data_IF_783234704869
#
_entry.id   IF_783234704869
#
_cell.length_a   1.000
_cell.length_b   1.000
_cell.length_c   1.000
_cell.angle_alpha   90.00
_cell.angle_beta   90.00
_cell.angle_gamma   90.00
#
_symmetry.space_group_name_H-M   'P 1'
#
loop_
_entity.id
_entity.type
_entity.pdbx_description
1 polymer ?
#
# COMPACT_ATOMS: atom_id res chain seq x y z
N UNK A 1 -15.51 -4.35 -8.40
CA UNK A 1 -15.50 -5.76 -8.54
C UNK A 1 -17.04 -6.04 -8.38
N UNK A 2 -17.16 -5.88 -7.41
CA UNK A 2 -18.83 -6.28 -6.99
C UNK A 2 -19.95 -5.46 -7.81
N UNK A 3 -20.32 -4.54 -8.48
CA UNK A 3 -20.59 -4.55 -8.91
C UNK A 3 -21.29 -4.44 -10.44
N UNK A 4 -19.71 -4.69 -10.65
CA UNK A 4 -19.27 -5.14 -12.34
C UNK A 4 -20.03 -6.59 -12.65
N UNK A 5 -20.66 -7.42 -11.70
CA UNK A 5 -20.82 -8.16 -12.67
C UNK A 5 -22.36 -9.29 -11.32
N UNK A 6 -23.29 -8.27 -11.73
CA UNK A 6 -24.41 -8.55 -11.34
C UNK A 6 -24.69 -10.02 -11.61
N UNK A 7 -25.69 -10.78 -10.19
CA UNK A 7 -26.24 -11.81 -10.95
C UNK A 7 -27.07 -12.05 -12.45
N UNK A 8 -26.93 -12.98 -12.93
CA UNK A 8 -27.42 -13.22 -14.31
C UNK A 8 -27.02 -12.54 -15.06
N UNK A 9 -26.19 -11.36 -14.59
CA UNK A 9 -25.60 -10.31 -16.16
C UNK A 9 -24.58 -10.82 -17.32
N UNK A 10 -24.11 -12.43 -16.71
CA UNK A 10 -23.26 -12.60 -17.30
C UNK A 10 -23.99 -13.47 -18.96
N UNK A 11 -25.54 -13.39 -18.67
CA UNK A 11 -26.25 -13.99 -19.78
C UNK A 11 -25.76 -13.34 -20.94
N UNK A 12 -26.43 -11.98 -20.65
CA UNK A 12 -26.92 -11.10 -21.67
C UNK A 12 -25.25 -10.15 -22.21
N UNK A 13 -24.47 -10.26 -21.59
CA UNK A 13 -23.22 -9.67 -21.35
C UNK A 13 -22.22 -10.23 -23.04
N UNK A 14 -22.31 -9.35 -24.18
CA UNK A 14 -21.36 -9.60 -25.30
C UNK A 14 -20.16 -9.64 -25.00
N UNK A 15 -19.29 -11.07 -25.74
CA UNK A 15 -18.49 -11.27 -25.52
C UNK A 15 -17.65 -11.36 -27.18
N UNK A 16 -16.76 -10.85 -27.66
CA UNK A 16 -16.18 -11.02 -28.95
C UNK A 16 -14.68 -11.94 -28.87
N UNK A 17 -15.30 -13.38 -28.80
CA UNK A 17 -14.03 -14.42 -28.99
C UNK A 17 -13.48 -14.72 -29.77
N UNK A 18 -11.97 -14.35 -29.92
CA UNK A 18 -10.86 -15.36 -31.14
C UNK A 18 -10.41 -16.14 -30.78
N UNK A 19 -10.02 -16.90 -31.53
CA UNK A 19 -9.21 -18.04 -31.49
C UNK A 19 -7.93 -18.14 -32.63
N UNK A 20 -7.12 -18.01 -32.44
CA UNK A 20 -6.40 -18.41 -33.90
C UNK A 20 -4.85 -19.70 -33.35
N UNK A 21 -4.98 -20.57 -33.82
CA UNK A 21 -3.54 -21.48 -34.39
C UNK A 21 -2.60 -21.29 -34.49
N UNK A 22 -1.72 -21.84 -33.91
CA UNK A 22 -0.18 -20.98 -33.87
C UNK A 22 0.81 -22.30 -34.14
N UNK A 23 1.70 -22.04 -34.85
CA UNK A 23 3.02 -23.44 -34.82
C UNK A 23 3.38 -23.71 -33.49
N UNK A 24 3.52 -22.89 -33.04
CA UNK A 24 3.52 -23.34 -31.13
C UNK A 24 2.65 -23.42 -30.16
N UNK A 25 1.15 -23.70 -30.52
CA UNK A 25 -0.37 -23.47 -29.68
C UNK A 25 -1.05 -22.87 -30.19
N UNK A 26 -2.18 -21.88 -29.22
CA UNK A 26 -3.07 -21.31 -30.09
C UNK A 26 -3.14 -20.32 -28.57
N UNK A 27 -3.22 -19.00 -29.63
CA UNK A 27 -3.84 -17.85 -29.36
C UNK A 27 -5.27 -17.68 -29.19
N UNK A 28 -5.64 -16.88 -27.96
CA UNK A 28 -6.64 -16.50 -27.64
C UNK A 28 -7.43 -15.20 -27.54
N UNK A 29 -8.28 -14.35 -27.53
CA UNK A 29 -8.47 -13.47 -26.77
C UNK A 29 -10.30 -12.98 -26.45
N UNK A 30 -10.37 -12.44 -25.83
CA UNK A 30 -12.06 -12.44 -25.10
C UNK A 30 -12.06 -10.33 -25.11
N UNK A 31 -12.33 -10.16 -25.92
CA UNK A 31 -13.34 -8.61 -25.63
C UNK A 31 -14.81 -8.78 -25.15
N UNK A 32 -15.00 -7.94 -23.59
CA UNK A 32 -15.90 -7.58 -23.11
C UNK A 32 -16.73 -6.62 -23.73
N UNK A 33 -17.69 -6.66 -24.44
CA UNK A 33 -18.25 -5.42 -25.84
C UNK A 33 -18.64 -4.16 -24.51
N UNK A 34 -19.57 -4.61 -23.51
CA UNK A 34 -19.93 -3.13 -22.87
C UNK A 34 -18.75 -2.27 -22.13
N UNK A 35 -17.75 -2.28 -21.73
CA UNK A 35 -17.05 -2.06 -20.84
C UNK A 35 -15.82 -2.22 -21.84
N UNK A 36 -15.29 -3.31 -23.11
CA UNK A 36 -14.24 -2.53 -23.58
C UNK A 36 -12.96 -3.65 -23.44
N UNK A 37 -13.34 -3.93 -22.17
CA UNK A 37 -11.77 -4.69 -21.86
C UNK A 37 -11.68 -5.56 -22.51
N UNK A 38 -10.29 -5.85 -23.00
CA UNK A 38 -9.87 -7.10 -23.77
C UNK A 38 -9.15 -8.09 -23.07
N UNK A 39 -8.84 -9.31 -22.58
CA UNK A 39 -7.70 -10.30 -22.51
C UNK A 39 -7.09 -10.80 -23.72
N UNK A 40 -5.98 -11.06 -23.80
CA UNK A 40 -5.80 -12.01 -24.85
C UNK A 40 -4.58 -12.80 -24.29
N UNK A 41 -4.28 -13.97 -24.85
CA UNK A 41 -3.96 -15.55 -23.80
C UNK A 41 -3.21 -16.45 -24.92
N UNK A 42 -2.12 -16.93 -24.56
CA UNK A 42 -1.55 -18.35 -25.77
C UNK A 42 -1.48 -19.41 -24.44
N UNK A 43 -1.87 -20.79 -25.19
CA UNK A 43 -1.24 -21.73 -24.41
C UNK A 43 -0.25 -22.21 -25.47
N UNK A 44 0.63 -22.66 -24.85
CA UNK A 44 1.62 -24.19 -25.50
C UNK A 44 0.94 -24.93 -25.93
N UNK A 45 1.53 -25.89 -26.80
CA UNK A 45 1.16 -27.18 -27.06
C UNK A 45 -0.23 -27.29 -26.66
N UNK A 46 -1.17 -26.91 -26.81
CA UNK A 46 -2.26 -26.84 -26.60
C UNK A 46 -3.68 -26.72 -27.13
N UNK A 47 -4.66 -27.25 -27.08
CA UNK A 47 -5.72 -26.93 -28.23
C UNK A 47 -6.90 -26.45 -27.76
N UNK A 48 -7.27 -24.80 -27.83
CA UNK A 48 -8.02 -24.27 -27.45
C UNK A 48 -9.22 -23.71 -28.45
N UNK A 49 -10.46 -24.11 -27.83
CA UNK A 49 -11.89 -24.06 -28.55
C UNK A 49 -12.96 -23.24 -27.49
N UNK A 50 -13.97 -23.08 -28.16
CA UNK A 50 -14.96 -22.03 -27.27
C UNK A 50 -15.46 -22.58 -26.62
N UNK A 51 -15.70 -22.39 -25.62
CA UNK A 51 -16.88 -23.01 -24.60
C UNK A 51 -16.86 -21.59 -23.52
N UNK A 52 -18.57 -22.08 -23.71
CA UNK A 52 -19.59 -20.84 -23.32
C UNK A 52 -19.93 -20.98 -21.86
N UNK A 53 -19.87 -21.59 -21.32
CA UNK A 53 -20.53 -21.85 -19.63
C UNK A 53 -20.57 -21.06 -18.35
N UNK A 54 -21.78 -20.81 -18.32
CA UNK A 54 -22.16 -20.09 -16.90
C UNK A 54 -22.54 -20.52 -16.08
N UNK A 55 -21.62 -20.59 -14.91
CA UNK A 55 -21.55 -21.19 -13.88
C UNK A 55 -22.60 -20.19 -12.44
N UNK A 56 -24.05 -20.05 -12.61
CA UNK A 56 -24.62 -19.35 -11.72
C UNK A 56 -24.25 -19.78 -10.14
N UNK A 57 -24.65 -18.32 -9.24
CA UNK A 57 -24.46 -18.63 -7.94
C UNK A 57 -22.90 -19.55 -6.87
N UNK A 58 -22.13 -19.47 -7.31
CA UNK A 58 -20.72 -19.37 -7.16
C UNK A 58 -20.56 -18.64 -5.77
N UNK A 59 -20.45 -19.31 -4.77
CA UNK A 59 -20.48 -18.89 -3.39
C UNK A 59 -18.99 -19.08 -2.81
N UNK A 60 -18.44 -17.71 -2.64
CA UNK A 60 -17.66 -17.16 -2.25
C UNK A 60 -17.49 -17.22 -0.66
N UNK A 61 -16.78 -17.93 0.14
CA UNK A 61 -16.85 -17.70 1.73
C UNK A 61 -16.27 -16.55 2.17
N UNK A 62 -15.22 -16.21 1.59
CA UNK A 62 -13.97 -15.47 1.75
C UNK A 62 -14.76 -13.90 1.86
N UNK A 63 -15.52 -13.51 0.66
CA UNK A 63 -16.65 -12.53 0.05
C UNK A 63 -17.17 -12.37 1.49
N UNK A 64 -17.96 -12.94 1.63
CA UNK A 64 -19.04 -12.72 2.73
C UNK A 64 -18.41 -13.04 4.11
N UNK A 65 -17.22 -13.13 4.78
CA UNK A 65 -16.59 -12.86 5.71
C UNK A 65 -15.77 -11.58 5.66
N UNK A 66 -15.69 -10.94 4.51
CA UNK A 66 -15.23 -9.60 4.09
C UNK A 66 -16.55 -8.30 4.23
N UNK A 67 -17.86 -9.19 4.48
CA UNK A 67 -18.91 -8.37 4.52
C UNK A 67 -19.90 -8.08 3.19
N UNK A 68 -19.21 -8.61 2.10
CA UNK A 68 -20.15 -8.76 0.73
C UNK A 68 -21.05 -9.52 0.42
N UNK A 69 -21.96 -9.60 -0.66
CA UNK A 69 -22.99 -10.76 -0.77
C UNK A 69 -22.49 -11.78 -1.33
N UNK A 70 -20.96 -12.35 -1.08
CA UNK A 70 -20.65 -13.72 -1.64
C UNK A 70 -20.84 -14.37 -2.61
N UNK A 71 -21.46 -13.85 -3.48
CA UNK A 71 -22.27 -14.71 -4.65
C UNK A 71 -22.25 -13.80 -5.83
N UNK A 72 -21.62 -14.68 -6.94
CA UNK A 72 -21.48 -14.54 -8.07
C UNK A 72 -21.73 -14.99 -8.90
N UNK A 73 -21.56 -14.91 -10.76
CA UNK A 73 -21.70 -15.90 -11.16
C UNK A 73 -19.96 -15.67 -12.23
N UNK A 74 -19.97 -16.84 -12.57
CA UNK A 74 -18.41 -17.15 -13.21
C UNK A 74 -18.87 -17.51 -14.72
N UNK A 75 -18.12 -17.00 -16.02
CA UNK A 75 -18.14 -17.68 -17.55
C UNK A 75 -17.01 -18.24 -17.97
N UNK A 76 -16.97 -19.12 -18.42
CA UNK A 76 -15.85 -19.43 -19.32
C UNK A 76 -16.03 -19.87 -20.42
N UNK A 77 -15.26 -18.97 -21.49
CA UNK A 77 -15.35 -18.09 -22.83
C UNK A 77 -14.37 -19.56 -23.80
N UNK A 78 -13.73 -20.26 -22.62
CA UNK A 78 -12.74 -21.61 -23.81
C UNK A 78 -12.33 -22.41 -22.45
N UNK A 79 -12.11 -23.55 -23.42
CA UNK A 79 -11.40 -24.76 -22.75
C UNK A 79 -10.35 -25.02 -23.40
N UNK A 80 -9.39 -24.86 -22.67
CA UNK A 80 -8.16 -25.25 -23.07
C UNK A 80 -7.16 -26.97 -22.81
N UNK A 81 -7.25 -28.05 -23.56
CA UNK A 81 -6.99 -29.13 -23.34
C UNK A 81 -5.15 -29.35 -23.68
N UNK A 82 -4.50 -29.76 -22.88
CA UNK A 82 -3.08 -30.23 -23.14
C UNK A 82 -2.81 -31.46 -22.56
N UNK A 83 -2.12 -31.96 -23.11
CA UNK A 83 -0.97 -33.52 -22.22
C UNK A 83 0.25 -33.11 -21.42
N UNK A 84 0.31 -33.63 -20.18
CA UNK A 84 1.41 -33.26 -19.80
C UNK A 84 1.95 -34.80 -19.35
N UNK A 85 3.49 -35.22 -19.97
CA UNK A 85 3.86 -36.36 -19.19
C UNK A 85 4.70 -36.27 -17.95
N UNK A 86 5.51 -36.74 -17.29
CA UNK A 86 6.40 -36.48 -16.10
C UNK A 86 7.49 -35.98 -16.15
N UNK A 87 7.61 -35.01 -15.49
CA UNK A 87 9.01 -33.95 -15.67
C UNK A 87 8.66 -32.85 -17.27
N UNK A 88 7.28 -32.76 -17.79
CA UNK A 88 7.13 -32.02 -18.42
C UNK A 88 6.31 -30.83 -18.07
N UNK A 89 6.45 -29.70 -18.84
CA UNK A 89 5.88 -27.95 -18.38
C UNK A 89 5.14 -27.68 -19.43
N UNK A 90 3.89 -27.10 -19.01
CA UNK A 90 3.27 -26.49 -19.93
C UNK A 90 2.64 -24.93 -19.59
N UNK A 91 2.89 -24.32 -20.47
CA UNK A 91 2.46 -23.05 -20.21
C UNK A 91 1.24 -22.51 -20.91
N UNK A 92 0.95 -21.69 -19.96
CA UNK A 92 -0.74 -20.65 -20.32
C UNK A 92 -0.09 -19.18 -19.93
N UNK A 93 -0.35 -18.25 -20.56
CA UNK A 93 -0.15 -16.89 -20.72
C UNK A 93 -1.74 -16.19 -20.75
N UNK A 94 -1.48 -14.96 -19.75
CA UNK A 94 -2.41 -13.62 -19.99
C UNK A 94 -2.09 -13.10 -19.85
N UNK A 95 -2.55 -11.59 -20.95
CA UNK A 95 -2.17 -10.92 -20.99
C UNK A 95 -3.21 -9.06 -21.34
N UNK A 96 -3.32 -8.17 -20.44
CA UNK A 96 -4.33 -7.21 -21.02
C UNK A 96 -3.77 -6.32 -22.46
N UNK A 97 -3.16 -7.00 -22.80
CA UNK A 97 -2.00 -6.44 -24.64
C UNK A 97 -2.14 -7.87 -25.49
N UNK A 98 -1.73 -7.71 -26.85
CA UNK A 98 -1.69 -8.55 -27.70
C UNK A 98 -0.19 -9.38 -27.19
N UNK A 99 -0.25 -10.42 -27.20
CA UNK A 99 1.26 -11.52 -27.07
C UNK A 99 1.54 -11.84 -28.41
N UNK A 100 2.62 -10.82 -28.99
CA UNK A 100 3.46 -11.10 -30.17
C UNK A 100 4.54 -12.68 -30.19
N UNK A 101 5.08 -12.83 -29.12
CA UNK A 101 6.21 -13.29 -28.77
C UNK A 101 6.09 -14.16 -27.32
N UNK A 102 5.15 -15.45 -27.72
CA UNK A 102 4.93 -16.16 -26.65
C UNK A 102 6.29 -16.99 -25.78
N UNK A 103 7.10 -17.26 -26.76
CA UNK A 103 8.38 -17.81 -25.74
C UNK A 103 9.07 -16.80 -25.26
N UNK A 104 9.34 -15.77 -25.89
CA UNK A 104 10.19 -14.43 -24.98
C UNK A 104 9.27 -14.15 -23.94
N UNK A 105 8.14 -14.09 -24.17
CA UNK A 105 7.07 -13.66 -23.05
C UNK A 105 7.80 -14.32 -21.72
N UNK A 106 7.54 -15.77 -21.80
CA UNK A 106 8.00 -17.35 -20.92
C UNK A 106 8.97 -17.03 -20.41
N UNK A 107 10.49 -17.11 -20.71
CA UNK A 107 11.66 -17.08 -20.73
C UNK A 107 11.87 -15.79 -19.77
N UNK A 108 11.28 -14.58 -20.38
CA UNK A 108 11.22 -13.06 -19.55
C UNK A 108 10.61 -13.56 -18.30
N UNK A 109 9.40 -13.97 -17.86
CA UNK A 109 9.04 -14.47 -16.83
C UNK A 109 9.58 -15.23 -15.67
N UNK A 110 9.94 -16.26 -16.58
CA UNK A 110 11.27 -17.29 -15.62
C UNK A 110 11.99 -16.50 -15.52
N UNK A 111 12.62 -15.71 -16.18
CA UNK A 111 13.95 -15.03 -15.91
C UNK A 111 13.22 -14.17 -14.97
N UNK A 112 12.78 -13.59 -14.43
CA UNK A 112 12.01 -12.71 -13.33
C UNK A 112 12.30 -13.51 -11.95
N UNK A 113 11.79 -14.81 -12.03
CA UNK A 113 11.02 -15.19 -10.93
C UNK A 113 12.48 -16.75 -10.28
N UNK A 114 13.55 -16.66 -11.11
CA UNK A 114 14.55 -17.95 -11.20
C UNK A 114 15.40 -17.49 -10.27
N UNK A 115 15.58 -16.51 -9.96
CA UNK A 115 16.40 -16.47 -8.40
C UNK A 115 15.91 -15.96 -6.93
N UNK A 116 14.39 -16.22 -7.47
CA UNK A 116 13.55 -16.31 -6.07
C UNK A 116 14.01 -17.70 -5.01
N UNK A 117 13.79 -17.75 -3.55
CA UNK A 117 14.29 -18.93 -3.16
C UNK A 117 12.51 -19.45 -3.25
N UNK A 118 13.62 -20.51 -3.08
CA UNK A 118 12.33 -21.63 -3.00
C UNK A 118 12.09 -22.47 -1.68
N UNK A 119 10.58 -22.60 -1.32
CA UNK A 119 9.99 -23.06 0.00
C UNK A 119 11.21 -24.39 0.32
N UNK A 120 11.38 -24.89 1.19
CA UNK A 120 12.06 -26.35 1.48
C UNK A 120 11.49 -27.09 1.18
N UNK A 121 9.99 -27.23 1.10
CA UNK A 121 8.99 -28.33 0.59
C UNK A 121 9.11 -28.32 -0.93
N UNK A 122 9.35 -27.33 -1.93
CA UNK A 122 9.08 -27.41 -2.88
C UNK A 122 9.88 -28.59 -3.99
N UNK A 123 8.66 -29.29 -4.61
CA UNK A 123 8.91 -30.50 -5.29
C UNK A 123 9.88 -30.39 -6.16
N UNK A 124 11.28 -31.15 -5.76
CA UNK A 124 12.34 -30.92 -6.84
C UNK A 124 12.03 -31.99 -7.97
N UNK A 125 12.11 -33.05 -7.62
CA UNK A 125 11.59 -34.78 -8.34
C UNK A 125 10.15 -34.43 -8.50
N UNK A 126 10.43 -35.76 -9.44
CA UNK A 126 8.59 -36.15 -9.73
C UNK A 126 8.31 -37.53 -8.57
N UNK A 127 7.09 -37.10 -7.90
CA UNK A 127 6.83 -38.29 -6.95
C UNK A 127 6.36 -39.33 -7.19
N UNK A 128 7.43 -40.36 -7.29
CA UNK A 128 7.09 -41.65 -7.73
C UNK A 128 5.99 -42.47 -7.00
N UNK A 129 5.76 -42.04 -5.70
CA UNK A 129 4.73 -42.66 -4.71
C UNK A 129 3.43 -41.84 -4.65
N UNK A 130 3.14 -41.32 -5.11
CA UNK A 130 2.25 -39.82 -5.48
C UNK A 130 1.36 -39.79 -4.02
N UNK A 131 2.42 -39.42 -2.89
CA UNK A 131 2.33 -39.08 -1.54
C UNK A 131 2.59 -37.79 -1.30
N UNK A 132 3.21 -37.35 -2.13
CA UNK A 132 3.49 -35.74 -2.22
C UNK A 132 2.69 -35.22 -1.19
N UNK A 133 1.43 -34.83 -1.60
CA UNK A 133 0.74 -34.09 -0.77
C UNK A 133 0.68 -34.22 0.54
N UNK A 134 0.66 -35.82 0.90
CA UNK A 134 0.06 -35.90 2.04
C UNK A 134 1.59 -36.32 3.25
N UNK A 135 3.02 -35.74 2.37
CA UNK A 135 3.90 -35.33 3.24
C UNK A 135 4.12 -33.78 3.47
N UNK A 136 2.98 -33.06 2.75
CA UNK A 136 3.16 -31.69 3.36
C UNK A 136 2.76 -31.16 4.38
N UNK A 137 3.33 -30.20 5.02
CA UNK A 137 3.42 -29.82 6.82
C UNK A 137 2.22 -28.47 6.57
N UNK A 138 1.31 -28.48 6.25
CA UNK A 138 0.16 -27.19 5.86
C UNK A 138 0.30 -26.28 7.20
N UNK A 139 0.85 -26.66 8.13
CA UNK A 139 0.90 -25.52 9.47
C UNK A 139 2.86 -25.11 9.59
N UNK A 140 3.53 -25.58 8.68
CA UNK A 140 4.82 -24.96 8.87
C UNK A 140 4.93 -23.57 8.28
N UNK A 141 5.21 -22.87 9.96
CA UNK A 141 5.47 -21.33 9.54
C UNK A 141 6.74 -21.10 8.97
N UNK A 142 7.76 -21.80 8.31
CA UNK A 142 9.09 -21.98 8.20
C UNK A 142 9.52 -22.56 7.07
N UNK A 143 9.02 -22.41 5.94
CA UNK A 143 9.04 -22.62 4.98
C UNK A 143 10.34 -21.93 4.60
N UNK A 144 10.76 -20.75 4.22
CA UNK A 144 12.05 -20.27 4.47
C UNK A 144 13.13 -20.39 4.79
N UNK A 145 14.42 -19.91 4.68
CA UNK A 145 15.39 -19.83 5.47
C UNK A 145 15.01 -18.47 5.50
N UNK A 146 15.39 -17.41 6.88
CA UNK A 146 15.18 -16.09 6.69
C UNK A 146 15.74 -14.87 5.80
N UNK A 147 16.96 -15.22 4.93
CA UNK A 147 17.35 -14.51 3.88
C UNK A 147 16.70 -15.05 2.65
N UNK A 148 16.31 -16.39 2.67
CA UNK A 148 15.43 -16.14 1.63
C UNK A 148 13.99 -15.14 1.68
N UNK A 149 13.49 -15.47 2.90
CA UNK A 149 12.63 -14.57 3.01
C UNK A 149 12.29 -13.45 3.15
N UNK A 150 13.77 -12.77 3.25
CA UNK A 150 13.86 -11.50 3.65
C UNK A 150 13.92 -10.81 1.84
N UNK A 151 14.19 -11.94 0.70
CA UNK A 151 14.46 -11.53 -0.03
C UNK A 151 13.22 -11.53 -1.35
N UNK A 152 12.28 -12.62 -0.49
CA UNK A 152 10.75 -12.79 -1.05
C UNK A 152 9.94 -11.52 -0.77
N UNK A 153 10.07 -10.51 0.49
CA UNK A 153 9.73 -9.42 0.77
C UNK A 153 9.84 -8.51 0.24
N UNK A 154 11.21 -8.47 0.01
CA UNK A 154 12.00 -6.97 -1.13
C UNK A 154 11.36 -7.05 -2.59
N UNK A 155 11.27 -8.76 -3.12
CA UNK A 155 10.66 -8.54 -4.24
C UNK A 155 8.98 -8.65 -4.53
N UNK A 156 8.24 -8.85 -3.84
CA UNK A 156 7.12 -8.45 -3.60
C UNK A 156 6.91 -7.07 -3.43
N UNK A 157 7.73 -6.23 -2.63
CA UNK A 157 7.69 -4.96 -2.14
C UNK A 157 7.38 -4.28 -3.72
N UNK A 158 8.61 -4.93 -4.46
CA UNK A 158 8.26 -3.98 -6.27
C UNK A 158 7.38 -4.08 -6.93
N UNK A 159 6.45 -5.41 -6.53
CA UNK A 159 5.04 -5.38 -7.37
C UNK A 159 3.63 -4.05 -6.85
N UNK A 160 4.27 -3.96 -5.92
CA UNK A 160 2.99 -2.28 -5.24
C UNK A 160 3.94 -1.23 -6.23
N UNK A 161 4.83 -0.93 -6.40
CA UNK A 161 5.17 0.19 -7.02
C UNK A 161 4.82 0.71 -8.60
N UNK A 162 4.12 1.78 -8.94
CA UNK A 162 3.71 2.30 -10.52
C UNK A 162 3.51 3.40 -9.83
N UNK A 163 4.02 3.79 -11.44
CA UNK A 163 3.81 5.27 -11.68
C UNK A 163 4.40 6.57 -10.57
N UNK A 164 5.36 6.12 -10.14
CA UNK A 164 6.28 6.83 -9.11
C UNK A 164 5.21 7.09 -7.73
N UNK A 165 4.48 5.70 -7.43
CA UNK A 165 3.75 5.83 -6.15
C UNK A 165 4.04 4.53 -6.13
N UNK A 166 3.20 3.92 -4.48
CA UNK A 166 3.00 2.53 -3.97
C UNK A 166 1.29 2.26 -3.91
N UNK A 167 0.77 1.33 -4.46
CA UNK A 167 -0.45 0.94 -4.34
C UNK A 167 -0.16 0.35 -2.96
N UNK A 168 -1.79 0.44 -2.13
CA UNK A 168 -2.41 -0.22 -1.05
C UNK A 168 -2.08 -1.15 -1.54
N UNK A 169 -3.19 -2.27 -1.94
CA UNK A 169 -3.31 -3.41 -2.19
C UNK A 169 -3.94 -3.81 -3.17
N UNK A 170 -3.41 -4.39 -4.39
CA UNK A 170 -4.40 -5.09 -5.43
C UNK A 170 -5.39 -6.01 -5.38
N UNK A 171 -6.55 -6.19 -6.32
CA UNK A 171 -6.77 -5.42 -6.80
C UNK A 171 -8.06 -4.18 -6.54
N UNK A 172 -8.33 -4.32 -5.06
CA UNK A 172 -8.98 -3.09 -5.11
C UNK A 172 -8.51 -1.48 -4.48
N UNK A 173 -7.59 -1.17 -4.12
CA UNK A 173 -7.16 -0.10 -3.76
C UNK A 173 -5.78 0.35 -4.39
N UNK A 174 -5.88 1.78 -4.89
CA UNK A 174 -5.21 2.57 -5.71
C UNK A 174 -3.75 3.02 -4.65
N UNK A 175 -3.18 3.79 -4.89
CA UNK A 175 -2.02 4.50 -3.93
C UNK A 175 -3.22 5.31 -3.13
N UNK A 176 -2.42 5.60 -1.90
CA UNK A 176 -2.91 5.73 -0.30
C UNK A 176 -1.79 6.57 0.18
N UNK A 177 -1.93 7.89 0.63
CA UNK A 177 -0.92 8.27 1.04
C UNK A 177 0.00 8.58 2.33
N UNK A 178 -0.83 7.87 3.43
CA UNK A 178 -0.40 6.91 4.60
C UNK A 178 0.70 5.95 4.53
N UNK A 179 0.00 4.75 3.91
CA UNK A 179 0.46 3.95 3.22
C UNK A 179 1.47 3.83 2.29
N UNK A 180 2.09 4.51 1.57
CA UNK A 180 2.71 5.38 0.82
C UNK A 180 3.97 5.61 1.64
N UNK A 181 3.77 6.48 2.48
CA UNK A 181 4.64 6.99 3.38
C UNK A 181 5.28 5.90 4.31
N UNK A 182 4.41 4.88 4.79
CA UNK A 182 4.74 3.46 5.15
C UNK A 182 5.70 3.08 4.83
N UNK A 183 5.51 2.57 3.53
CA UNK A 183 6.15 1.71 2.84
C UNK A 183 7.51 2.37 2.25
N UNK A 184 7.68 3.91 1.99
CA UNK A 184 8.82 4.36 2.12
C UNK A 184 9.81 4.23 2.76
N UNK A 185 9.30 4.28 4.38
CA UNK A 185 10.17 4.27 5.80
C UNK A 185 11.28 2.76 5.15
N UNK A 186 10.42 1.93 5.06
CA UNK A 186 11.21 0.76 4.80
C UNK A 186 11.99 0.18 3.31
N UNK A 187 11.91 1.51 2.47
CA UNK A 187 12.40 1.28 1.17
C UNK A 187 13.73 2.39 1.09
N UNK A 188 13.76 3.34 2.32
CA UNK A 188 14.57 4.26 2.83
C UNK A 188 16.58 3.20 3.11
N UNK A 189 16.08 2.32 3.39
CA UNK A 189 17.05 1.06 3.87
C UNK A 189 17.75 0.22 3.00
N UNK A 190 17.28 0.02 1.36
CA UNK A 190 17.70 -0.20 0.50
C UNK A 190 18.23 1.50 -0.47
N UNK A 191 19.26 0.96 -0.40
CA UNK A 191 20.32 2.52 -1.36
C UNK A 191 19.98 2.98 -2.94
N UNK A 192 19.48 1.64 -3.46
CA UNK A 192 18.54 1.98 -5.04
C UNK A 192 18.01 2.09 -5.50
N UNK A 193 16.80 2.17 -3.91
CA UNK A 193 15.64 2.80 -4.52
C UNK A 193 15.54 4.28 -3.95
N UNK A 194 16.55 5.26 -3.28
CA UNK A 194 16.37 6.13 -2.81
C UNK A 194 15.85 7.32 -3.86
N UNK A 195 16.19 7.17 -5.06
CA UNK A 195 15.93 8.12 -6.44
C UNK A 195 14.64 8.26 -6.12
N UNK A 196 13.50 6.80 -6.23
CA UNK A 196 12.43 6.63 -6.41
C UNK A 196 11.49 6.84 -5.38
N UNK A 197 11.96 7.38 -3.93
CA UNK A 197 11.39 7.80 -2.58
C UNK A 197 11.57 9.18 -2.65
N UNK A 198 12.44 9.79 -2.97
CA UNK A 198 12.78 11.28 -3.37
C UNK A 198 11.49 11.65 -4.74
N UNK A 199 11.55 10.73 -5.71
CA UNK A 199 10.47 10.76 -6.27
C UNK A 199 9.19 10.96 -6.60
N UNK A 200 8.58 9.91 -5.50
CA UNK A 200 7.83 10.02 -4.42
C UNK A 200 7.08 11.01 -3.63
N UNK A 201 8.11 11.84 -3.04
CA UNK A 201 8.02 12.17 -1.70
C UNK A 201 7.77 13.81 -2.55
N UNK A 202 8.80 14.03 -3.34
CA UNK A 202 8.36 15.36 -4.31
C UNK A 202 7.09 15.36 -4.99
N UNK A 203 6.33 14.22 -5.70
CA UNK A 203 5.15 14.04 -6.12
C UNK A 203 4.14 14.32 -4.97
N UNK A 204 3.55 14.27 -3.90
CA UNK A 204 3.10 14.51 -2.80
C UNK A 204 3.23 16.12 -2.07
N UNK A 205 4.30 16.70 -2.26
CA UNK A 205 4.84 17.62 -2.14
C UNK A 205 4.31 18.78 -2.99
N UNK A 206 3.93 18.31 -4.13
CA UNK A 206 3.05 19.35 -5.19
C UNK A 206 1.40 19.80 -4.94
N UNK A 207 1.27 18.62 -4.21
CA UNK A 207 -0.28 18.38 -3.72
C UNK A 207 -0.40 18.99 -2.26
N UNK A 208 0.14 19.45 -1.49
CA UNK A 208 0.21 19.95 -0.22
C UNK A 208 -0.67 21.29 -0.37
N UNK A 209 -2.09 21.16 0.68
CA UNK A 209 -3.10 21.76 1.26
C UNK A 209 -3.21 21.87 2.53
N UNK A 210 -2.97 23.39 3.40
CA UNK A 210 -3.38 23.87 4.44
C UNK A 210 -2.59 22.73 5.52
N UNK A 211 -1.30 22.41 4.96
CA UNK A 211 0.08 21.32 5.99
C UNK A 211 -0.88 20.24 6.17
N UNK A 212 -1.14 19.84 5.01
CA UNK A 212 -1.72 18.39 4.71
C UNK A 212 -1.71 17.57 3.30
N UNK A 213 -0.48 16.47 3.10
CA UNK A 213 -0.78 15.47 2.19
C UNK A 213 -2.13 15.22 1.86
N UNK A 214 -2.09 14.66 0.36
CA UNK A 214 -3.06 13.95 0.54
C UNK A 214 -3.20 12.83 0.98
N UNK A 215 -4.12 12.03 1.12
CA UNK A 215 -4.55 10.39 2.09
C UNK A 215 -4.55 9.85 0.54
N UNK A 216 -5.42 10.12 -0.40
CA UNK A 216 -5.77 10.17 -1.84
C UNK A 216 -5.47 10.83 -3.00
N UNK A 217 -4.61 10.79 -4.39
CA UNK A 217 -4.21 11.35 -5.03
C UNK A 217 -5.85 11.47 -5.62
N UNK A 218 -6.40 12.58 -6.13
CA UNK A 218 -7.79 12.73 -7.28
C UNK A 218 -7.42 11.83 -8.66
N UNK A 219 -8.45 10.83 -8.41
CA UNK A 219 -8.27 9.83 -9.48
C UNK A 219 -9.44 9.53 -9.88
N UNK A 220 -9.92 9.13 -11.38
CA UNK A 220 -10.97 8.10 -11.89
C UNK A 220 -12.47 9.03 -11.65
N UNK A 221 -11.87 10.54 -11.50
CA UNK A 221 -13.61 11.27 -11.11
C UNK A 221 -13.77 11.39 -9.75
N UNK A 222 -12.87 10.94 -8.77
CA UNK A 222 -13.11 11.36 -7.06
C UNK A 222 -12.17 12.04 -6.64
N UNK A 223 -12.13 13.20 -5.99
CA UNK A 223 -11.32 14.50 -5.74
C UNK A 223 -10.69 14.01 -4.77
N UNK A 224 -9.43 14.58 -4.49
CA UNK A 224 -8.05 14.02 -3.41
C UNK A 224 -8.88 14.62 -2.33
N UNK A 225 -8.61 13.47 -1.45
CA UNK A 225 -8.66 13.35 -0.09
C UNK A 225 -7.66 13.35 1.09
N UNK A 226 -7.75 14.65 1.84
CA UNK A 226 -6.90 15.13 2.80
C UNK A 226 -7.01 14.89 4.62
N UNK A 227 -8.21 13.72 4.47
CA UNK A 227 -8.42 13.39 5.84
C UNK A 227 -7.47 12.49 6.48
N UNK A 228 -6.21 12.78 6.40
CA UNK A 228 -5.05 11.78 7.05
C UNK A 228 -3.84 13.00 7.54
N UNK A 229 -3.99 13.05 8.72
CA UNK A 229 -2.90 14.33 9.38
C UNK A 229 -1.79 13.32 10.09
N UNK A 230 -1.69 11.85 10.21
CA UNK A 230 -0.52 11.01 10.10
C UNK A 230 0.90 11.18 9.19
N UNK A 231 -0.35 10.42 7.86
CA UNK A 231 0.20 10.94 6.34
C UNK A 231 1.39 11.95 6.55
N UNK A 232 0.87 13.12 7.08
CA UNK A 232 1.62 14.38 6.88
C UNK A 232 3.40 14.86 7.73
N UNK A 233 2.88 14.02 8.73
CA UNK A 233 4.04 13.86 9.85
C UNK A 233 4.91 12.61 9.70
N UNK A 234 4.28 11.67 8.98
CA UNK A 234 5.05 10.64 8.45
C UNK A 234 6.72 11.18 7.46
N UNK A 235 5.63 11.92 6.42
CA UNK A 235 6.07 12.47 5.24
C UNK A 235 7.53 13.72 5.75
N UNK A 236 7.17 14.59 7.02
CA UNK A 236 8.14 15.13 7.59
C UNK A 236 9.21 14.20 8.25
N UNK A 237 9.00 13.32 8.64
CA UNK A 237 10.06 12.40 9.00
C UNK A 237 10.79 11.63 8.23
N UNK A 238 10.09 11.33 7.07
CA UNK A 238 11.04 10.81 5.64
C UNK A 238 11.79 11.63 5.14
N UNK A 239 11.48 13.16 5.09
CA UNK A 239 12.58 13.97 4.60
C UNK A 239 13.56 14.21 5.64
N UNK A 240 13.76 14.43 6.56
CA UNK A 240 14.46 13.60 7.53
C UNK A 240 15.38 12.59 6.96
N UNK A 241 14.88 11.30 7.10
CA UNK A 241 15.34 10.77 6.71
C UNK A 241 16.45 10.20 5.60
N UNK A 242 15.66 10.59 4.41
CA UNK A 242 16.04 10.77 3.28
C UNK A 242 17.22 11.81 3.18
N UNK A 243 17.07 12.62 3.78
CA UNK A 243 18.20 13.84 4.05
C UNK A 243 19.53 13.55 4.58
N UNK A 244 19.23 12.39 5.40
CA UNK A 244 20.54 11.84 6.27
C UNK A 244 21.27 10.60 5.43
N UNK A 245 20.77 9.94 4.27
CA UNK A 245 21.09 9.43 3.13
C UNK A 245 21.98 9.98 2.59
N UNK A 246 21.04 11.20 1.25
CA UNK A 246 21.62 12.19 0.89
C UNK A 246 22.85 13.11 1.29
N UNK A 247 23.06 13.23 2.38
CA UNK A 247 23.57 14.37 3.23
C UNK A 247 23.81 15.44 1.85
N UNK A 248 23.02 16.27 1.38
CA UNK A 248 23.02 16.99 0.79
C UNK A 248 22.64 18.68 1.06
N UNK A 249 23.39 19.51 0.48
CA UNK A 249 23.16 21.04 1.36
C UNK A 249 21.83 21.87 0.64
N UNK A 250 21.73 21.67 -0.22
CA UNK A 250 20.73 21.75 -1.07
C UNK A 250 19.21 21.03 -0.97
N UNK A 251 19.64 19.76 -0.87
CA UNK A 251 17.99 19.17 -0.06
C UNK A 251 18.05 19.49 0.84
N UNK A 252 18.81 19.53 2.31
CA UNK A 252 18.75 20.39 3.64
C UNK A 252 17.83 21.64 3.69
N UNK A 253 18.06 22.42 2.70
CA UNK A 253 17.24 23.79 2.97
C UNK A 253 16.01 23.70 2.32
N UNK A 254 16.06 22.84 1.11
CA UNK A 254 14.63 22.78 0.48
C UNK A 254 13.61 21.86 1.70
N UNK A 255 14.28 20.69 2.24
CA UNK A 255 13.41 20.29 3.19
C UNK A 255 13.46 20.82 4.29
N UNK A 256 13.88 21.79 5.01
CA UNK A 256 13.59 23.23 5.95
C UNK A 256 12.62 23.83 5.70
N UNK A 257 12.68 24.66 4.25
CA UNK A 257 11.57 25.18 3.97
C UNK A 257 10.18 24.68 3.94
N UNK A 258 10.28 23.61 3.37
CA UNK A 258 8.78 22.79 3.27
C UNK A 258 8.13 22.25 4.27
N UNK A 259 9.45 21.71 5.43
CA UNK A 259 8.89 21.31 6.59
C UNK A 259 8.42 22.82 7.85
N UNK A 260 8.95 23.77 7.17
CA UNK A 260 8.43 24.87 8.07
C UNK A 260 7.41 24.92 7.97
N UNK A 261 7.11 25.37 5.88
CA UNK A 261 5.40 25.90 5.49
C UNK A 261 4.12 24.85 6.29
N UNK A 262 5.03 22.77 6.48
CA UNK A 262 3.80 22.42 6.79
C UNK A 262 3.81 22.19 8.10
N UNK A 263 4.27 22.48 9.13
CA UNK A 263 4.35 22.82 10.71
C UNK A 263 3.76 24.23 10.82
N UNK A 264 3.75 25.36 10.00
CA UNK A 264 3.28 26.25 10.64
C UNK A 264 1.55 26.29 10.13
N UNK A 265 1.45 25.54 8.96
CA UNK A 265 0.00 25.11 8.15
C UNK A 265 -0.81 24.52 9.43
N UNK A 266 0.13 23.67 9.73
CA UNK A 266 -0.75 22.61 11.16
C UNK A 266 -0.90 23.45 12.18
N UNK A 267 -0.34 24.16 12.32
CA UNK A 267 -0.50 25.38 13.72
C UNK A 267 -1.72 26.37 13.49
N UNK A 268 -2.01 27.08 12.53
CA UNK A 268 -2.71 27.74 12.32
C UNK A 268 -4.44 27.40 12.39
N UNK A 269 -4.99 27.81 13.41
CA UNK A 269 -6.48 27.97 13.65
C UNK A 269 -7.01 28.45 12.91
N UNK A 270 -7.27 27.51 11.77
CA UNK A 270 -8.65 27.39 10.35
C UNK A 270 -9.47 26.47 11.17
N UNK A 271 -10.67 27.22 9.72
CA UNK A 271 -11.77 25.65 9.90
C UNK A 271 -11.17 24.50 9.66
N UNK A 272 -10.15 23.96 10.56
CA UNK A 272 -9.60 22.51 10.24
C UNK A 272 -10.39 21.42 11.49
N UNK A 273 -10.65 20.70 10.96
CA UNK A 273 -11.33 19.09 11.98
C UNK A 273 -10.47 19.00 13.41
N UNK A 274 -9.54 19.44 13.49
CA UNK A 274 -8.55 19.29 14.70
C UNK A 274 -7.50 20.57 14.97
N UNK A 275 -6.92 20.79 16.12
CA UNK A 275 -6.34 22.06 17.05
C UNK A 275 -5.14 21.23 17.51
N UNK A 276 -4.44 22.18 17.44
CA UNK A 276 -3.00 21.88 18.19
C UNK A 276 -3.59 23.12 19.87
N UNK A 277 -3.19 22.31 20.37
CA UNK A 277 -4.02 22.40 22.42
C UNK A 277 -2.74 22.90 22.32
N UNK A 278 -3.14 24.16 23.57
CA UNK A 278 -2.52 24.87 24.90
C UNK A 278 -0.66 24.30 24.81
N UNK A 279 -1.45 22.93 25.22
CA UNK A 279 -0.46 21.88 25.48
C UNK A 279 0.63 21.72 24.86
N UNK A 280 0.29 21.46 23.12
CA UNK A 280 1.15 21.20 22.30
C UNK A 280 0.07 20.01 21.75
N UNK A 281 -0.78 19.07 22.17
CA UNK A 281 -0.79 18.03 21.82
C UNK A 281 -2.22 18.47 20.98
N UNK A 282 -1.87 17.51 19.12
CA UNK A 282 -3.10 17.32 18.57
C UNK A 282 -4.23 17.03 18.91
N UNK A 283 -5.06 17.40 18.58
CA UNK A 283 -6.58 16.85 19.35
C UNK A 283 -7.59 17.07 17.61
N UNK A 284 -8.24 15.94 17.43
CA UNK A 284 -9.78 15.90 16.31
C UNK A 284 -10.48 15.82 17.28
N UNK A 285 -11.40 16.82 16.14
CA UNK A 285 -12.98 16.78 16.32
C UNK A 285 -13.82 15.44 16.28
N UNK A 286 -14.57 15.75 16.81
CA UNK A 286 -15.97 14.20 16.74
C UNK A 286 -15.95 13.77 15.12
N UNK A 287 -16.49 14.97 14.15
CA UNK A 287 -16.75 15.31 12.82
C UNK A 287 -15.42 14.81 12.14
N UNK A 288 -14.03 14.02 12.55
CA UNK A 288 -12.92 13.83 12.02
C UNK A 288 -12.47 12.73 13.16
N UNK A 289 -12.77 11.64 13.80
CA UNK A 289 -12.36 10.88 14.21
C UNK A 289 -11.89 9.61 13.31
N UNK A 290 -12.02 9.77 11.93
CA UNK A 290 -11.70 8.93 11.13
C UNK A 290 -9.95 9.38 10.69
N UNK A 291 -9.63 10.60 10.88
CA UNK A 291 -8.88 11.16 10.85
C UNK A 291 -7.30 10.54 11.34
N UNK A 292 -7.41 9.02 11.60
CA UNK A 292 -5.99 8.72 11.89
C UNK A 292 -6.28 7.04 11.08
N UNK A 293 -5.22 6.36 11.12
CA UNK A 293 -5.28 5.34 10.15
C UNK A 293 -6.44 4.02 10.12
N UNK A 294 -7.18 3.73 11.36
CA UNK A 294 -8.53 3.48 11.49
C UNK A 294 -9.56 4.35 11.37
N UNK A 295 -9.52 3.90 10.00
CA UNK A 295 -10.27 5.05 9.17
C UNK A 295 -11.47 4.48 8.83
N UNK A 296 -11.88 3.38 8.74
CA UNK A 296 -13.33 2.69 8.11
C UNK A 296 -14.40 3.24 8.34
N UNK A 297 -15.14 3.87 7.32
CA UNK A 297 -16.77 4.42 7.42
C UNK A 297 -17.36 3.13 6.61
N UNK A 298 -18.88 3.67 7.62
CA UNK A 298 -19.99 2.51 7.26
C UNK A 298 -21.21 3.69 7.50
N UNK A 299 -21.66 3.85 5.85
CA UNK A 299 -22.54 4.67 6.06
C UNK A 299 -22.16 6.86 6.26
N UNK A 300 -21.17 6.47 6.63
CA UNK A 300 -20.28 7.76 6.39
C UNK A 300 -20.05 7.94 8.00
N UNK A 301 -20.41 7.11 8.43
CA UNK A 301 -20.28 7.20 10.28
C UNK A 301 -18.47 6.27 10.81
N UNK A 302 -17.42 6.41 11.61
CA UNK A 302 -16.75 5.94 11.30
C UNK A 302 -16.98 4.47 12.50
N UNK A 303 -16.49 3.51 12.42
CA UNK A 303 -16.83 2.01 12.41
C UNK A 303 -16.07 2.81 14.00
N UNK A 304 -14.45 2.62 14.03
CA UNK A 304 -13.58 2.79 15.06
C UNK A 304 -13.32 4.43 15.18
N UNK A 305 -14.33 5.57 15.87
CA UNK A 305 -13.60 6.89 15.83
C UNK A 305 -12.56 6.88 16.98
N UNK A 306 -11.87 8.02 16.41
CA UNK A 306 -11.00 8.08 17.51
C UNK A 306 -10.23 9.74 17.44
N UNK A 307 -11.77 10.46 18.01
CA UNK A 307 -11.12 11.63 18.24
C UNK A 307 -10.41 12.27 19.43
N UNK A 308 -10.10 13.54 19.38
CA UNK A 308 -9.59 13.87 21.30
C UNK A 308 -7.90 13.79 20.24
N UNK A 309 -7.00 13.60 21.39
CA UNK A 309 -5.68 13.36 21.05
C UNK A 309 -5.47 11.85 20.47
N UNK A 310 -5.05 10.79 19.79
CA UNK A 310 -4.48 9.77 19.45
C UNK A 310 -3.03 9.94 20.17
N UNK A 311 -2.88 8.67 20.47
CA UNK A 311 -1.20 8.74 21.10
C UNK A 311 -0.56 8.39 19.88
N UNK A 312 -0.71 8.37 18.60
CA UNK A 312 0.59 7.86 17.51
C UNK A 312 0.19 9.14 17.10
N UNK A 313 -0.88 9.91 16.64
CA UNK A 313 -0.87 11.20 15.87
C UNK A 313 0.11 11.93 16.81
N UNK A 314 0.15 12.24 17.94
CA UNK A 314 0.80 12.99 19.02
C UNK A 314 2.25 12.49 19.02
N UNK A 315 2.73 11.14 18.83
CA UNK A 315 4.20 10.72 18.70
C UNK A 315 4.87 11.22 17.41
N UNK A 316 4.14 10.93 16.33
CA UNK A 316 4.82 11.61 15.36
C UNK A 316 4.66 12.84 15.24
N UNK A 317 4.06 13.58 15.85
CA UNK A 317 4.12 15.24 15.61
C UNK A 317 5.15 15.43 16.65
N UNK A 318 5.38 15.07 17.98
CA UNK A 318 6.73 15.52 18.41
C UNK A 318 8.06 14.80 17.14
N UNK A 319 7.78 13.43 16.94
CA UNK A 319 9.12 13.28 15.93
C UNK A 319 9.15 14.38 14.50
N UNK A 320 8.09 14.79 14.14
CA UNK A 320 7.80 15.57 13.29
C UNK A 320 8.67 16.77 13.86
N UNK A 321 8.39 17.39 14.96
CA UNK A 321 9.19 18.71 15.44
C UNK A 321 10.46 18.28 15.51
N UNK A 322 10.97 17.56 16.02
CA UNK A 322 12.75 16.69 16.48
C UNK A 322 13.23 16.30 15.02
N UNK A 323 12.49 16.11 14.02
CA UNK A 323 13.27 16.04 12.20
C UNK A 323 13.25 17.20 12.00
N UNK A 324 12.07 18.38 12.35
CA UNK A 324 12.24 19.98 11.96
C UNK A 324 13.85 20.39 12.53
N UNK A 325 14.24 20.41 13.83
CA UNK A 325 15.30 20.85 14.08
C UNK A 325 16.15 20.01 14.26
N UNK A 326 16.63 18.56 13.72
CA UNK A 326 17.27 17.71 12.96
C UNK A 326 17.89 18.28 11.79
N UNK A 327 16.87 18.58 11.03
CA UNK A 327 17.26 19.42 9.61
C UNK A 327 18.01 20.84 9.94
N UNK A 328 17.62 21.20 10.53
CA UNK A 328 18.33 22.67 10.60
C UNK A 328 19.83 22.78 11.36
N UNK A 329 19.70 21.41 12.01
CA UNK A 329 21.15 21.20 12.45
C UNK A 329 22.18 20.48 11.17
N UNK A 330 21.38 19.49 10.75
CA UNK A 330 22.15 18.83 9.28
C UNK A 330 22.74 19.87 8.70
N UNK A 331 21.42 20.84 8.07
CA UNK A 331 21.88 22.12 7.60
C UNK A 331 23.17 22.57 7.99
N UNK A 332 23.20 23.13 9.05
CA UNK A 332 23.82 23.93 9.29
C UNK A 332 25.45 23.62 9.77
N UNK A 333 25.24 22.08 10.08
CA UNK A 333 26.80 21.27 9.72
C UNK A 333 26.93 21.43 8.11
N UNK A 334 26.54 21.40 7.24
CA UNK A 334 27.05 21.48 5.46
C UNK A 334 27.33 23.11 5.16
N UNK A 335 27.16 23.98 5.86
CA UNK A 335 27.44 25.10 5.02
C UNK A 335 27.86 26.16 6.23
N UNK A 336 28.28 27.61 5.14
CA UNK A 336 28.43 28.50 6.41
C UNK A 336 27.06 29.38 6.56
N UNK A 337 26.47 29.52 5.84
CA UNK A 337 25.14 30.04 5.98
C UNK A 337 24.10 29.39 7.11
N UNK A 338 23.76 29.82 8.15
CA UNK A 338 22.84 29.39 8.90
C UNK A 338 21.60 29.95 9.09
N UNK A 339 20.65 27.87 9.34
CA UNK A 339 19.39 28.81 9.35
C UNK A 339 19.40 28.42 10.80
N UNK A 340 18.19 29.42 11.44
CA UNK A 340 17.68 29.08 12.93
C UNK A 340 16.42 28.58 12.88
N UNK A 341 16.27 27.12 13.74
CA UNK A 341 15.04 26.65 14.07
C UNK A 341 14.37 27.74 14.94
N UNK A 342 13.21 28.10 14.47
CA UNK A 342 12.11 28.68 15.16
C UNK A 342 11.68 28.39 16.47
N UNK A 343 11.76 29.38 17.14
CA UNK A 343 11.93 28.92 19.05
C UNK A 343 10.13 28.48 19.37
N UNK A 344 9.32 29.20 18.68
CA UNK A 344 8.21 28.84 18.85
C UNK A 344 7.74 27.12 18.67
N UNK A 345 8.85 26.51 17.42
CA UNK A 345 8.31 25.14 17.39
C UNK A 345 9.21 24.45 18.16
N UNK A 346 10.43 24.68 18.79
CA UNK A 346 11.14 24.14 19.78
C UNK A 346 10.87 24.13 21.61
N UNK A 347 9.82 25.06 21.81
CA UNK A 347 8.89 25.42 22.49
C UNK A 347 7.96 24.79 22.36
N UNK A 348 7.50 24.06 21.20
CA UNK A 348 6.05 23.37 20.88
C UNK A 348 6.35 21.64 21.00
N UNK A 349 8.04 21.36 20.58
CA UNK A 349 8.43 20.20 20.93
C UNK A 349 8.55 19.93 22.30
N UNK A 350 9.01 20.52 22.89
CA UNK A 350 9.27 20.53 24.56
C UNK A 350 7.56 20.20 25.39
N UNK A 351 6.74 21.39 25.22
CA UNK A 351 5.57 20.63 25.41
C UNK A 351 4.82 19.98 24.87
N UNK A 352 4.96 19.05 24.13
CA UNK A 352 4.82 18.06 23.48
C UNK A 352 5.15 16.58 23.85
N UNK A 353 6.17 16.70 24.33
CA UNK A 353 7.30 15.99 25.11
C UNK A 353 6.24 15.57 26.56
N UNK A 354 6.25 16.99 27.01
CA UNK A 354 5.81 17.28 28.64
C UNK A 354 4.65 16.36 28.94
N UNK A 355 3.66 17.20 27.94
CA UNK A 355 2.29 16.35 27.85
C UNK A 355 2.24 14.88 27.53
N UNK A 356 2.84 14.48 26.66
CA UNK A 356 3.13 12.94 26.02
C UNK A 356 2.84 11.94 27.95
N UNK A 357 3.29 12.62 29.04
CA UNK A 357 3.23 11.90 30.12
C UNK A 357 1.98 11.49 30.36
N UNK A 358 0.74 12.40 30.42
CA UNK A 358 -0.58 12.18 30.20
C UNK A 358 -1.01 11.22 29.67
N UNK A 359 -0.61 9.90 28.60
CA UNK A 359 -0.82 9.05 27.66
C UNK A 359 -0.83 8.05 28.64
N UNK A 360 0.33 8.32 29.97
CA UNK A 360 0.96 6.97 30.62
C UNK A 360 -0.30 6.93 32.15
N UNK A 361 -0.41 5.24 31.78
CA UNK A 361 -1.19 4.29 32.66
C UNK A 361 -1.14 4.42 33.78
N UNK A 362 0.20 3.96 34.09
CA UNK A 362 1.19 3.39 34.71
C UNK A 362 2.04 2.11 34.50
N UNK A 363 1.14 1.28 34.07
CA UNK A 363 1.06 0.08 32.82
C UNK A 363 1.60 -0.04 31.50
N UNK A 364 0.71 0.77 30.84
CA UNK A 364 1.14 1.15 29.03
C UNK A 364 0.36 2.36 28.86
N UNK A 365 0.49 2.47 27.59
CA UNK A 365 -0.06 4.30 27.00
C UNK A 365 -1.20 3.71 26.69
N UNK A 366 -2.49 4.83 27.26
CA UNK A 366 -3.83 5.01 26.75
C UNK A 366 -4.06 5.12 25.18
N UNK A 367 -5.12 5.05 24.51
CA UNK A 367 -5.00 4.82 23.11
C UNK A 367 -5.20 6.32 22.62
N UNK A 368 -5.99 7.41 23.10
CA UNK A 368 -6.23 8.70 23.25
C UNK A 368 -6.50 9.36 24.80
N UNK A 369 -6.43 10.38 24.39
CA UNK A 369 -6.78 11.71 25.65
C UNK A 369 -8.20 12.14 25.16
N UNK A 370 -9.03 12.66 25.74
CA UNK A 370 -10.33 13.51 25.38
C UNK A 370 -10.16 14.52 26.72
N UNK A 371 -9.67 15.36 26.24
CA UNK A 371 -8.88 16.99 27.18
C UNK A 371 -8.00 16.04 28.11
N UNK A 372 -7.53 16.00 29.36
CA UNK A 372 -6.82 15.63 30.16
C UNK A 372 -7.48 14.09 30.35
N UNK A 373 -8.40 13.32 30.14
CA UNK A 373 -9.09 12.27 30.45
C UNK A 373 -7.92 11.16 29.55
N UNK A 374 -7.51 10.36 30.01
CA UNK A 374 -7.37 8.76 29.36
C UNK A 374 -8.16 7.71 29.07
N UNK A 375 -8.01 7.44 27.80
CA UNK A 375 -9.20 6.56 26.94
C UNK A 375 -8.45 5.45 27.43
N UNK A 376 -8.85 4.01 27.73
CA UNK A 376 -8.04 3.38 28.37
C UNK A 376 -8.68 1.90 27.15
N UNK A 377 -8.42 2.16 25.74
CA UNK A 377 -8.72 1.27 25.19
C UNK A 377 -7.87 0.36 24.67
N UNK A 378 -7.46 -1.46 24.70
CA UNK A 378 -6.35 -2.11 24.11
C UNK A 378 -6.58 -1.72 22.71
N UNK A 379 -5.59 -1.42 22.04
CA UNK A 379 -5.47 -1.11 21.18
C UNK A 379 -3.93 -0.75 20.39
N UNK A 380 -3.17 -1.62 19.32
CA UNK A 380 -1.80 -1.57 18.93
C UNK A 380 -1.28 -0.17 18.52
N UNK A 381 -2.15 1.08 18.53
CA UNK A 381 -1.67 2.25 18.36
C UNK A 381 -0.25 2.81 19.24
N UNK A 382 -0.51 2.52 20.69
CA UNK A 382 0.65 2.45 21.57
C UNK A 382 2.10 2.29 20.79
N UNK A 383 2.14 0.61 19.58
CA UNK A 383 3.41 0.22 19.26
C UNK A 383 4.13 1.41 18.02
N UNK A 384 3.10 1.95 17.55
CA UNK A 384 4.29 3.04 16.75
C UNK A 384 4.01 4.49 17.54
N UNK A 385 3.83 4.39 18.30
CA UNK A 385 4.27 5.70 19.68
C UNK A 385 5.75 5.62 20.50
#
# INVERSE_FOLDING_TARGET
HHEINAHGSLDYIDYHTQIDKTGQGAAFSALRVNNGIKVFGHALKATVSHNRYVYYNVYYPWEVMSGYEGIGDQISLYQIDFDLAPAESNYILFSDQPISDPIEMIERIEARYSMLPKAIDYPMYADAEDNLLAKLDYEDNFLFDRKGYLKLLEFALQDFITEDDVVAGYPFYGPWGRDTMVVLNAMLHNSTSLDLVERILRKYSMHIKDGLIPNMLAESGREANYDSIDASLWYIILLWKLGKKKKNKKYWKDAYDLTARIIGALMEQTDKPYRVRKDGLIELDPSFAHGTWMDVRVDGKAVCPRWGAPVEINSLWFNALSAYEAICEAHNSTGSTKINAKAEYLLLKDKVKDSFRKFWTGEFLADRLEGDKAIIEIRPNAIIA
#
